data_IF_674344686778
#
_entry.id   IF_674344686778
#
_cell.length_a   1.000
_cell.length_b   1.000
_cell.length_c   1.000
_cell.angle_alpha   90.00
_cell.angle_beta   90.00
_cell.angle_gamma   90.00
#
_symmetry.space_group_name_H-M   'P 1'
#
loop_
_entity.id
_entity.type
_entity.pdbx_description
1 polymer ?
#
# COMPACT_ATOMS: atom_id res chain seq x y z
N UNK A 1 5.83 8.28 -6.38
CA UNK A 1 5.69 9.58 -6.49
C UNK A 1 4.15 9.94 -6.45
N UNK A 2 3.81 9.41 -8.05
CA UNK A 2 2.69 9.89 -8.66
C UNK A 2 1.52 9.32 -7.08
N UNK A 3 1.46 8.34 -6.42
CA UNK A 3 0.93 7.64 -5.68
C UNK A 3 0.66 8.58 -4.58
N UNK A 4 1.72 9.37 -3.96
CA UNK A 4 1.59 10.41 -2.92
C UNK A 4 0.75 11.37 -2.97
N UNK A 5 0.92 12.16 -4.38
CA UNK A 5 -0.11 12.55 -4.54
C UNK A 5 -1.76 12.87 -4.95
N UNK A 6 -2.06 11.53 -5.13
CA UNK A 6 -3.08 10.89 -5.20
C UNK A 6 -3.60 10.61 -3.69
N UNK A 7 -3.02 10.03 -3.11
CA UNK A 7 -3.18 10.06 -1.70
C UNK A 7 -3.27 11.36 -0.59
N UNK A 8 -2.68 12.16 -1.20
CA UNK A 8 -2.87 12.98 -0.51
C UNK A 8 -4.24 13.88 -0.97
N UNK A 9 -4.65 14.21 -2.22
CA UNK A 9 -5.55 14.88 -2.51
C UNK A 9 -7.11 14.00 -1.86
N UNK A 10 -6.71 12.88 -1.94
CA UNK A 10 -7.91 11.62 -1.69
C UNK A 10 -7.87 12.04 -0.68
N UNK A 11 -7.03 11.51 0.47
CA UNK A 11 -7.30 11.62 1.60
C UNK A 11 -8.07 13.16 2.52
N UNK A 12 -7.46 14.26 1.89
CA UNK A 12 -8.24 15.33 2.38
C UNK A 12 -10.01 15.58 2.23
N UNK A 13 -10.10 14.88 0.62
CA UNK A 13 -11.79 14.44 0.03
C UNK A 13 -12.25 14.13 1.37
N UNK A 14 -11.78 12.36 1.52
CA UNK A 14 -12.64 11.59 2.19
C UNK A 14 -12.71 12.12 3.69
N UNK A 15 -11.58 12.67 3.84
CA UNK A 15 -11.98 13.37 5.51
C UNK A 15 -12.93 14.11 5.81
N UNK A 16 -12.98 15.02 4.76
CA UNK A 16 -14.25 16.45 4.65
C UNK A 16 -15.62 15.33 4.54
N UNK A 17 -15.72 14.32 4.15
CA UNK A 17 -17.05 13.51 3.66
C UNK A 17 -17.42 12.45 4.58
N UNK A 18 -16.73 11.64 4.93
CA UNK A 18 -16.77 10.65 6.24
C UNK A 18 -16.95 11.59 7.44
N UNK A 19 -17.14 11.78 8.47
CA UNK A 19 -17.27 11.92 9.83
C UNK A 19 -17.55 10.50 10.91
N UNK A 20 -15.80 10.09 10.38
CA UNK A 20 -15.47 9.15 11.07
C UNK A 20 -14.33 9.11 12.21
N UNK A 21 -13.89 8.22 12.86
CA UNK A 21 -13.18 8.39 14.61
C UNK A 21 -11.36 9.08 13.51
N UNK A 22 -10.75 9.87 14.09
CA UNK A 22 -9.36 10.65 13.29
C UNK A 22 -8.85 9.55 13.43
N UNK A 23 -8.53 8.33 14.66
CA UNK A 23 -7.62 7.46 14.45
C UNK A 23 -7.96 5.91 13.86
N UNK A 24 -9.34 6.38 12.99
CA UNK A 24 -9.45 5.54 11.78
C UNK A 24 -8.69 6.02 10.40
N UNK A 25 -9.06 6.82 10.55
CA UNK A 25 -8.33 7.83 9.13
C UNK A 25 -6.55 7.56 9.21
N UNK A 26 -6.04 7.41 10.84
CA UNK A 26 -4.87 7.35 10.99
C UNK A 26 -4.14 5.66 10.43
N UNK A 27 -4.99 5.19 10.53
CA UNK A 27 -5.46 3.31 10.37
C UNK A 27 -5.21 3.40 8.86
N UNK A 28 -5.87 3.87 7.87
CA UNK A 28 -5.82 3.74 6.71
C UNK A 28 -4.53 4.23 6.11
N UNK A 29 -3.66 5.39 6.55
CA UNK A 29 -2.91 5.87 5.74
C UNK A 29 -1.53 5.24 5.62
N UNK A 30 -1.61 3.99 6.43
CA UNK A 30 -0.90 3.32 6.46
C UNK A 30 -0.51 2.11 5.50
N UNK A 31 -0.99 2.22 4.33
CA UNK A 31 -0.07 1.80 2.91
C UNK A 31 1.07 1.05 2.74
N UNK A 32 2.17 0.74 3.67
CA UNK A 32 3.24 0.44 3.80
C UNK A 32 3.89 0.65 3.00
N UNK A 33 3.71 2.13 2.46
CA UNK A 33 4.51 3.06 1.50
C UNK A 33 4.94 4.21 2.49
N UNK A 34 6.48 4.61 2.75
CA UNK A 34 6.46 5.63 4.00
C UNK A 34 5.90 7.07 2.81
N UNK A 35 6.77 7.19 1.92
CA UNK A 35 6.13 8.51 1.24
C UNK A 35 4.73 8.45 1.28
N UNK A 36 4.19 7.37 0.64
CA UNK A 36 2.56 7.42 0.60
C UNK A 36 1.99 8.06 2.19
N UNK A 37 1.83 7.15 2.85
CA UNK A 37 1.69 7.24 4.11
C UNK A 37 2.05 8.62 4.79
N UNK A 38 2.47 9.48 4.33
CA UNK A 38 3.29 10.70 4.73
C UNK A 38 2.11 11.70 3.95
N UNK A 39 2.00 11.96 2.65
CA UNK A 39 1.34 12.23 2.22
C UNK A 39 -0.13 12.46 2.71
N UNK A 40 -0.59 11.02 3.02
CA UNK A 40 -1.74 10.97 3.34
C UNK A 40 -2.19 11.18 4.99
N UNK A 41 -1.25 11.21 5.56
CA UNK A 41 -1.27 12.14 6.96
C UNK A 41 -0.96 13.30 6.94
N UNK A 42 -0.34 14.16 6.02
CA UNK A 42 -0.67 15.37 6.04
C UNK A 42 -1.51 16.19 6.37
N UNK A 43 -2.82 16.29 5.51
CA UNK A 43 -3.94 16.64 5.53
C UNK A 43 -4.34 16.08 6.77
N UNK A 44 -4.90 15.02 7.82
CA UNK A 44 -4.89 14.51 8.77
C UNK A 44 -4.69 15.50 10.11
N UNK A 45 -2.91 15.40 9.93
CA UNK A 45 -2.49 16.23 10.90
C UNK A 45 -2.96 17.61 10.75
N UNK A 46 -3.04 17.98 9.83
CA UNK A 46 -3.54 19.46 9.43
C UNK A 46 -4.88 19.85 9.90
N UNK A 47 -5.60 19.05 9.99
CA UNK A 47 -7.26 18.96 10.57
C UNK A 47 -7.44 18.54 11.91
N UNK A 48 -6.79 17.55 12.45
CA UNK A 48 -6.71 17.23 14.11
C UNK A 48 -5.32 17.22 14.99
N UNK A 49 -4.59 18.76 14.76
CA UNK A 49 -3.83 19.04 15.47
C UNK A 49 -3.46 18.49 16.72
N UNK A 50 -4.60 18.21 17.59
CA UNK A 50 -4.65 17.90 19.15
C UNK A 50 -4.53 16.54 19.20
N UNK A 51 -4.45 15.52 18.43
CA UNK A 51 -4.32 14.06 18.14
C UNK A 51 -2.94 13.84 17.22
N UNK A 52 -2.10 14.75 16.91
CA UNK A 52 -0.79 14.39 15.88
C UNK A 52 -0.06 13.19 16.74
N UNK A 53 0.19 12.91 17.78
CA UNK A 53 1.16 12.40 18.33
C UNK A 53 0.43 10.56 18.22
N UNK A 54 -0.80 10.87 18.61
CA UNK A 54 -1.85 9.36 18.74
C UNK A 54 -1.65 9.06 16.86
N UNK A 55 -2.43 9.79 16.07
CA UNK A 55 -2.56 9.89 15.04
C UNK A 55 -1.06 9.26 14.53
N UNK A 56 0.04 9.56 13.83
CA UNK A 56 1.33 9.63 13.54
C UNK A 56 1.82 8.13 14.00
N UNK A 57 1.71 7.63 15.06
CA UNK A 57 1.79 6.56 15.95
C UNK A 57 0.92 5.80 15.34
N UNK A 58 -0.21 5.47 15.17
CA UNK A 58 -1.23 4.51 14.57
C UNK A 58 -0.96 4.19 13.32
N UNK A 59 -0.85 5.35 12.22
CA UNK A 59 -0.34 5.21 10.88
C UNK A 59 0.88 4.54 11.00
N UNK A 60 1.86 4.67 11.59
CA UNK A 60 3.28 4.10 11.73
C UNK A 60 2.87 2.88 12.30
N UNK A 61 2.51 2.06 13.16
CA UNK A 61 1.86 0.66 13.78
C UNK A 61 1.28 0.40 11.97
N UNK A 62 0.26 0.80 11.74
CA UNK A 62 -0.31 0.65 10.64
C UNK A 62 0.54 0.02 9.26
N UNK A 63 1.81 1.19 9.05
CA UNK A 63 2.04 1.21 7.96
C UNK A 63 3.56 -0.05 8.33
N UNK A 64 3.54 -0.62 9.18
CA UNK A 64 4.73 -1.63 9.64
C UNK A 64 3.53 -2.65 9.54
N UNK A 65 2.44 -3.10 10.18
CA UNK A 65 1.57 -4.37 10.06
C UNK A 65 1.68 -4.62 8.26
N UNK A 66 0.86 -3.61 7.48
CA UNK A 66 0.93 -3.36 6.02
C UNK A 66 2.69 -4.13 5.83
N UNK A 67 3.45 -3.43 5.90
CA UNK A 67 4.84 -3.92 5.01
C UNK A 67 4.72 -5.08 5.53
N UNK A 68 5.04 -5.66 6.58
CA UNK A 68 5.06 -7.23 7.45
C UNK A 68 4.41 -8.31 6.68
N UNK A 69 3.04 -8.01 6.51
CA UNK A 69 2.17 -9.20 5.80
C UNK A 69 2.62 -8.86 4.38
N UNK A 70 2.57 -8.02 3.64
CA UNK A 70 3.47 -8.07 2.21
C UNK A 70 4.78 -8.65 2.27
N UNK A 71 5.65 -8.90 3.03
CA UNK A 71 6.34 -9.67 2.92
C UNK A 71 5.93 -11.53 3.14
N UNK A 72 5.23 -11.67 4.25
CA UNK A 72 4.55 -12.61 3.79
C UNK A 72 3.56 -13.08 3.35
N UNK A 73 3.03 -12.20 2.75
CA UNK A 73 2.05 -12.57 1.28
C UNK A 73 3.25 -12.80 0.15
N UNK A 74 4.20 -11.99 0.00
CA UNK A 74 5.29 -12.23 -1.27
C UNK A 74 5.85 -13.71 -0.56
N UNK A 75 6.30 -13.95 0.47
CA UNK A 75 7.17 -15.42 0.37
C UNK A 75 5.89 -16.55 0.14
N UNK A 76 4.94 -16.72 1.05
CA UNK A 76 3.85 -17.61 0.63
C UNK A 76 3.13 -17.18 -0.64
N UNK A 77 2.77 -16.72 -0.96
CA UNK A 77 2.01 -16.68 -2.44
C UNK A 77 2.86 -15.69 -3.65
N UNK A 78 3.22 -14.96 -3.71
CA UNK A 78 4.72 -14.31 -4.76
C UNK A 78 5.07 -15.39 -5.22
N UNK A 79 6.12 -16.17 -4.44
CA UNK A 79 6.60 -17.29 -4.59
C UNK A 79 6.20 -18.33 -5.52
N UNK A 80 5.03 -19.52 -5.22
CA UNK A 80 4.23 -19.92 -5.70
C UNK A 80 3.99 -19.59 -7.11
N UNK A 81 3.24 -18.51 -6.82
CA UNK A 81 2.84 -17.76 -8.30
C UNK A 81 3.80 -17.21 -8.90
N UNK A 82 5.14 -17.01 -8.91
CA UNK A 82 6.21 -16.72 -9.57
C UNK A 82 6.75 -17.86 -10.71
N UNK A 83 6.82 -19.00 -9.44
CA UNK A 83 6.86 -20.30 -10.35
C UNK A 83 5.72 -21.14 -11.41
N UNK A 84 4.56 -20.65 -11.04
CA UNK A 84 3.65 -20.97 -12.09
C UNK A 84 3.64 -20.01 -13.04
N UNK A 85 3.96 -18.88 -13.07
CA UNK A 85 4.09 -17.51 -13.81
C UNK A 85 5.16 -17.86 -15.28
N UNK A 86 6.52 -18.08 -14.77
CA UNK A 86 7.46 -18.43 -15.15
C UNK A 86 7.40 -20.01 -16.17
N UNK A 87 6.45 -21.16 -15.64
CA UNK A 87 6.96 -22.22 -15.69
C UNK A 87 5.95 -21.90 -17.15
N UNK A 88 4.75 -20.89 -17.25
CA UNK A 88 4.15 -21.18 -18.19
C UNK A 88 4.43 -19.96 -19.63
N UNK A 89 5.50 -18.86 -18.94
CA UNK A 89 6.67 -18.25 -19.95
C UNK A 89 7.08 -19.33 -20.88
N UNK A 90 8.22 -20.34 -20.17
CA UNK A 90 9.27 -20.65 -20.34
C UNK A 90 8.27 -22.40 -21.66
N UNK A 91 7.18 -22.74 -20.95
CA UNK A 91 6.19 -23.53 -22.08
C UNK A 91 5.95 -22.48 -23.41
N UNK A 92 5.92 -21.56 -23.63
CA UNK A 92 5.07 -20.53 -24.55
C UNK A 92 6.82 -19.98 -25.59
N UNK A 93 7.61 -19.78 -24.63
CA UNK A 93 9.09 -19.57 -25.25
C UNK A 93 9.48 -21.20 -26.12
N UNK A 94 9.43 -22.23 -25.34
CA UNK A 94 9.45 -23.35 -25.96
C UNK A 94 8.84 -23.95 -27.15
N UNK A 95 7.59 -23.62 -26.94
CA UNK A 95 6.78 -23.61 -28.47
C UNK A 95 6.86 -22.87 -29.67
N UNK A 96 7.64 -22.18 -29.30
CA UNK A 96 7.82 -20.50 -30.52
C UNK A 96 9.30 -20.87 -30.74
N UNK A 97 10.14 -21.52 -30.28
CA UNK A 97 11.58 -22.31 -30.64
C UNK A 97 11.26 -23.05 -31.34
N UNK A 98 10.59 -24.12 -31.41
CA UNK A 98 9.85 -25.06 -31.72
C UNK A 98 8.77 -25.33 -33.28
N UNK A 99 8.40 -23.82 -33.02
CA UNK A 99 7.80 -23.42 -35.13
C UNK A 99 8.73 -22.92 -35.76
N UNK A 100 10.01 -22.67 -35.06
CA UNK A 100 10.91 -22.10 -35.80
C UNK A 100 12.40 -23.09 -36.69
N UNK A 101 12.07 -24.67 -36.00
CA UNK A 101 13.09 -25.36 -36.61
C UNK A 101 11.93 -26.22 -37.20
#
# INVERSE_FOLDING_TARGET
IFGAIFFSIFSGIIISILPLRPIAYAMATGVGSGVMTAAALGPLVEMYPDQTSTITAFSGVSNLLTSVTGLYVGMLIALPLTRKYYSLIMNIKNKFTKEQE
#
